data_IF_625958670274
#
_entry.id   IF_625958670274
#
_cell.length_a   1.000
_cell.length_b   1.000
_cell.length_c   1.000
_cell.angle_alpha   90.00
_cell.angle_beta   90.00
_cell.angle_gamma   90.00
#
_symmetry.space_group_name_H-M   'P 1'
#
loop_
_entity.id
_entity.type
_entity.pdbx_description
1 polymer ?
#
# COMPACT_ATOMS: atom_id res chain seq x y z
N UNK A 1 -53.06 -5.03 50.68
CA UNK A 1 -52.69 -5.32 49.26
C UNK A 1 -51.85 -5.28 48.52
N UNK A 2 -51.31 -6.20 47.64
CA UNK A 2 -49.67 -5.96 46.92
C UNK A 2 -48.49 -5.51 47.54
N UNK A 3 -47.86 -6.13 46.70
CA UNK A 3 -46.03 -5.70 47.04
C UNK A 3 -45.67 -5.50 46.21
N UNK A 4 -44.29 -4.79 46.83
CA UNK A 4 -42.98 -4.59 45.94
C UNK A 4 -42.46 -4.68 44.79
N UNK A 5 -42.10 -4.13 43.93
CA UNK A 5 -40.75 -4.06 43.03
C UNK A 5 -39.63 -3.09 43.00
N UNK A 6 -38.76 -3.70 43.59
CA UNK A 6 -37.48 -2.95 43.65
C UNK A 6 -36.34 -4.21 42.18
N UNK A 7 -36.03 -2.91 41.46
CA UNK A 7 -35.45 -3.90 40.55
C UNK A 7 -33.87 -3.42 40.20
N UNK A 8 -33.01 -4.19 40.41
CA UNK A 8 -31.44 -3.76 40.85
C UNK A 8 -30.89 -4.38 39.83
N UNK A 9 -29.96 -3.21 38.42
CA UNK A 9 -29.40 -3.96 37.53
C UNK A 9 -28.24 -4.57 37.78
N UNK A 10 -28.09 -5.43 36.70
CA UNK A 10 -27.11 -6.64 36.95
C UNK A 10 -26.40 -6.70 35.27
N UNK A 11 -25.33 -6.07 35.78
CA UNK A 11 -24.12 -6.27 34.26
C UNK A 11 -23.44 -7.70 34.62
N UNK A 12 -23.69 -8.50 33.52
CA UNK A 12 -23.45 -9.90 33.01
C UNK A 12 -22.01 -9.71 32.39
N UNK A 13 -20.95 -9.48 33.61
CA UNK A 13 -19.57 -9.95 32.75
C UNK A 13 -19.52 -11.88 32.54
N UNK A 14 -19.33 -11.84 31.05
CA UNK A 14 -18.80 -13.37 30.56
C UNK A 14 -17.49 -13.68 30.42
N UNK A 15 -17.33 -14.44 31.73
CA UNK A 15 -16.13 -15.45 31.50
C UNK A 15 -15.85 -16.08 30.48
N UNK A 16 -14.55 -15.91 29.87
CA UNK A 16 -14.43 -17.41 28.61
C UNK A 16 -13.46 -18.16 29.19
N UNK A 17 -14.08 -18.92 29.63
CA UNK A 17 -13.44 -20.66 29.68
C UNK A 17 -12.24 -20.33 28.31
N UNK A 18 -11.20 -21.55 29.37
CA UNK A 18 -10.57 -21.84 28.87
C UNK A 18 -10.46 -23.41 28.73
N UNK A 19 -9.89 -23.89 27.61
CA UNK A 19 -10.40 -25.25 27.09
C UNK A 19 -9.09 -26.03 26.68
N UNK A 20 -8.10 -26.74 27.74
CA UNK A 20 -6.74 -27.68 27.47
C UNK A 20 -7.26 -28.45 26.49
N UNK A 21 -6.50 -28.96 25.52
CA UNK A 21 -6.17 -30.22 25.12
C UNK A 21 -4.60 -30.42 24.47
N UNK A 22 -4.21 -31.28 25.64
CA UNK A 22 -3.75 -32.12 25.35
C UNK A 22 -3.51 -33.43 24.20
N UNK A 23 -2.69 -33.16 23.38
CA UNK A 23 -2.44 -34.49 22.48
C UNK A 23 -0.69 -34.32 21.94
N UNK A 24 -0.64 -35.46 21.80
CA UNK A 24 0.22 -36.50 22.10
C UNK A 24 1.36 -36.81 21.20
N UNK A 25 2.68 -36.86 21.36
CA UNK A 25 4.20 -36.76 20.59
C UNK A 25 3.63 -37.95 19.98
N UNK A 26 4.18 -37.82 18.71
CA UNK A 26 4.38 -38.94 17.56
C UNK A 26 5.43 -38.75 16.43
N UNK A 27 6.54 -39.55 16.78
CA UNK A 27 7.67 -39.04 16.05
C UNK A 27 7.51 -39.63 14.13
N UNK A 28 7.61 -38.73 13.51
CA UNK A 28 7.88 -39.26 12.00
C UNK A 28 8.98 -39.05 11.85
N UNK A 29 9.64 -40.00 11.17
CA UNK A 29 11.00 -40.00 10.74
C UNK A 29 11.27 -39.56 9.00
N UNK A 30 11.48 -38.52 8.99
CA UNK A 30 11.59 -37.91 7.62
C UNK A 30 13.07 -38.20 6.78
N UNK A 31 13.03 -38.60 5.42
CA UNK A 31 13.90 -39.26 4.72
C UNK A 31 14.83 -38.22 3.71
N UNK A 32 15.81 -38.63 4.08
CA UNK A 32 17.01 -37.96 4.02
C UNK A 32 16.83 -36.94 2.10
N UNK A 33 17.08 -36.34 1.86
CA UNK A 33 17.63 -35.94 0.26
C UNK A 33 18.85 -35.15 0.09
N UNK A 34 18.91 -35.57 -0.81
CA UNK A 34 20.53 -35.40 -1.65
C UNK A 34 20.75 -34.26 -1.84
N UNK A 35 22.01 -33.49 -1.65
CA UNK A 35 22.43 -31.92 -2.25
C UNK A 35 22.72 -32.28 -3.72
N UNK A 36 22.17 -31.02 -4.47
CA UNK A 36 23.04 -30.55 -5.83
C UNK A 36 23.91 -29.90 -5.28
N UNK A 37 24.96 -29.86 -6.18
CA UNK A 37 26.64 -29.22 -6.14
C UNK A 37 26.18 -27.49 -6.44
N UNK A 38 27.13 -27.08 -5.86
CA UNK A 38 27.42 -25.22 -6.07
C UNK A 38 27.86 -25.11 -7.92
N UNK A 39 27.37 -24.40 -8.12
CA UNK A 39 27.41 -23.49 -9.56
C UNK A 39 28.47 -22.47 -9.43
N UNK A 40 30.04 -22.59 -10.03
CA UNK A 40 30.92 -21.65 -9.97
C UNK A 40 30.78 -20.35 -9.97
N UNK A 41 30.98 -19.46 -10.17
CA UNK A 41 31.33 -17.93 -9.81
C UNK A 41 31.73 -17.75 -11.06
N UNK A 42 31.15 -17.01 -12.02
CA UNK A 42 31.34 -15.98 -13.01
C UNK A 42 30.46 -14.62 -13.05
N UNK A 43 31.45 -13.52 -12.78
CA UNK A 43 30.94 -12.41 -12.78
C UNK A 43 30.24 -12.09 -14.36
N UNK A 44 28.89 -11.59 -14.49
CA UNK A 44 28.04 -11.14 -15.84
C UNK A 44 28.43 -9.40 -15.32
N UNK A 45 28.43 -9.11 -16.48
CA UNK A 45 28.27 -7.66 -16.31
C UNK A 45 26.57 -7.03 -16.07
N UNK A 46 26.20 -6.40 -15.91
CA UNK A 46 24.62 -6.06 -15.50
C UNK A 46 24.23 -5.98 -16.79
N UNK A 47 22.68 -6.24 -16.94
CA UNK A 47 21.88 -6.34 -17.83
C UNK A 47 21.48 -5.01 -18.71
N UNK A 48 21.82 -5.07 -19.47
CA UNK A 48 21.54 -3.78 -20.09
C UNK A 48 20.27 -2.64 -19.77
N UNK A 49 19.85 -1.42 -19.27
CA UNK A 49 18.92 -0.56 -18.76
C UNK A 49 17.59 -0.89 -19.50
N UNK A 50 16.45 -1.35 -19.35
CA UNK A 50 15.08 -0.84 -20.24
C UNK A 50 15.66 0.82 -20.88
N UNK A 51 15.52 0.91 -22.25
CA UNK A 51 15.58 1.86 -23.07
C UNK A 51 15.09 3.14 -22.39
N UNK A 52 15.60 4.46 -22.26
CA UNK A 52 15.34 5.60 -21.32
C UNK A 52 13.72 6.10 -22.46
N UNK A 53 12.27 5.53 -21.37
CA UNK A 53 11.38 6.06 -22.05
C UNK A 53 11.26 7.51 -22.58
N UNK A 54 11.21 7.96 -23.93
CA UNK A 54 11.21 8.99 -24.07
C UNK A 54 10.35 10.08 -23.99
N UNK A 55 11.07 11.14 -23.67
CA UNK A 55 9.85 12.18 -22.89
C UNK A 55 9.39 13.02 -24.16
N UNK A 56 7.65 12.11 -24.34
CA UNK A 56 6.76 12.37 -25.12
C UNK A 56 6.18 11.34 -25.35
N UNK A 57 6.16 10.37 -25.65
CA UNK A 57 4.79 9.24 -25.93
C UNK A 57 3.84 9.25 -24.49
N UNK A 58 3.16 9.35 -24.51
CA UNK A 58 1.64 8.98 -23.81
C UNK A 58 1.65 7.74 -23.36
N UNK A 59 2.13 7.16 -22.04
CA UNK A 59 2.02 5.90 -21.97
C UNK A 59 0.50 5.16 -21.38
N UNK A 60 -0.50 4.36 -22.00
CA UNK A 60 -1.45 3.78 -21.99
C UNK A 60 -1.20 2.74 -20.60
N UNK A 61 -2.47 3.23 -19.45
CA UNK A 61 -2.37 2.89 -18.70
C UNK A 61 -2.59 1.63 -18.41
N UNK A 62 -3.35 0.49 -19.15
CA UNK A 62 -3.10 -0.78 -19.60
C UNK A 62 -1.93 -1.33 -19.75
N UNK A 63 -0.50 -0.79 -20.70
CA UNK A 63 0.87 -1.63 -20.42
C UNK A 63 0.90 -1.11 -19.20
N UNK A 64 0.77 -0.49 -18.22
CA UNK A 64 1.25 -0.01 -16.99
C UNK A 64 0.88 -0.78 -15.99
N UNK A 65 -0.19 -1.72 -16.50
CA UNK A 65 -0.81 -2.36 -15.17
C UNK A 65 -0.13 -3.65 -15.76
N UNK A 66 0.62 -4.28 -16.70
CA UNK A 66 1.26 -4.88 -17.25
C UNK A 66 2.66 -5.40 -16.26
N UNK A 67 2.67 -6.32 -16.10
CA UNK A 67 4.02 -6.81 -15.02
C UNK A 67 4.79 -8.24 -15.70
N UNK A 68 4.27 -8.59 -17.16
CA UNK A 68 5.02 -10.36 -17.56
C UNK A 68 6.12 -10.03 -17.33
N UNK A 69 6.77 -8.42 -18.00
CA UNK A 69 7.91 -8.59 -18.19
C UNK A 69 9.07 -7.97 -16.84
N UNK A 70 8.45 -7.78 -15.83
CA UNK A 70 9.19 -7.05 -15.29
C UNK A 70 9.32 -8.47 -14.21
N UNK A 71 10.75 -8.97 -14.46
CA UNK A 71 11.57 -9.93 -13.95
C UNK A 71 12.46 -10.29 -12.28
N UNK A 72 12.78 -8.58 -12.45
CA UNK A 72 13.28 -8.21 -11.11
C UNK A 72 12.56 -7.10 -10.58
N UNK A 73 13.34 -7.40 -8.57
CA UNK A 73 12.83 -6.38 -7.87
C UNK A 73 12.88 -5.16 -8.47
N UNK A 74 14.09 -4.82 -8.88
CA UNK A 74 14.32 -3.28 -9.53
C UNK A 74 13.02 -2.84 -10.85
N UNK A 75 13.05 -4.16 -11.93
CA UNK A 75 12.20 -3.74 -12.72
C UNK A 75 10.83 -3.41 -11.83
N UNK A 76 10.36 -3.93 -11.08
CA UNK A 76 8.98 -3.94 -10.71
C UNK A 76 8.92 -2.65 -9.80
N UNK A 77 10.37 -2.39 -9.01
CA UNK A 77 10.06 -1.15 -8.46
C UNK A 77 10.18 0.08 -9.48
N UNK A 78 10.48 -0.01 -10.59
CA UNK A 78 10.77 1.09 -11.12
C UNK A 78 9.43 1.06 -12.24
N UNK A 79 8.54 -0.28 -12.40
CA UNK A 79 7.21 -0.15 -12.89
C UNK A 79 5.80 0.37 -11.89
N UNK A 80 6.40 0.49 -10.62
CA UNK A 80 5.37 0.94 -9.32
C UNK A 80 5.61 2.42 -9.33
N UNK A 81 6.71 3.01 -9.72
CA UNK A 81 6.96 4.63 -9.90
C UNK A 81 6.41 4.88 -11.45
N UNK A 82 6.48 4.09 -12.33
CA UNK A 82 5.62 4.90 -13.23
C UNK A 82 4.26 4.73 -13.52
N UNK A 83 3.59 3.68 -12.45
CA UNK A 83 2.22 3.30 -12.26
C UNK A 83 1.27 4.34 -11.24
N UNK A 84 2.55 4.13 -10.30
CA UNK A 84 1.97 5.15 -8.89
C UNK A 84 2.12 7.00 -9.51
N UNK A 85 3.15 7.08 -10.26
CA UNK A 85 3.05 8.55 -11.12
C UNK A 85 2.04 8.78 -11.58
N UNK A 86 1.71 7.97 -12.59
CA UNK A 86 0.28 8.07 -13.53
C UNK A 86 -0.67 8.53 -13.00
N UNK A 87 -1.21 7.13 -12.01
CA UNK A 87 -2.16 7.43 -10.85
C UNK A 87 -2.76 8.33 -10.54
N UNK A 88 -1.67 8.84 -9.73
CA UNK A 88 -1.52 10.31 -8.74
C UNK A 88 -1.42 11.62 -9.56
N UNK A 89 -1.24 11.58 -11.10
CA UNK A 89 -0.75 12.89 -11.83
C UNK A 89 -1.44 13.37 -12.82
N UNK A 90 -2.06 11.98 -13.46
CA UNK A 90 -2.51 12.17 -15.19
C UNK A 90 -4.03 10.85 -14.65
N UNK A 91 -4.29 10.47 -13.51
CA UNK A 91 -5.76 10.19 -13.48
C UNK A 91 -6.37 10.56 -12.64
N UNK A 92 -7.83 10.60 -12.67
CA UNK A 92 -9.14 11.09 -11.63
C UNK A 92 -9.93 9.55 -11.43
N UNK A 93 -10.55 9.49 -10.46
CA UNK A 93 -11.66 8.38 -10.55
C UNK A 93 -12.85 9.50 -10.79
N UNK A 94 -13.71 8.49 -11.81
CA UNK A 94 -14.93 9.28 -12.10
C UNK A 94 -15.90 8.13 -11.79
N UNK A 95 -16.78 8.61 -10.46
CA UNK A 95 -18.01 7.68 -10.39
C UNK A 95 -19.73 8.45 -10.71
N UNK A 96 -20.72 7.78 -11.75
CA UNK A 96 -21.85 8.36 -12.18
C UNK A 96 -22.76 7.76 -11.47
N UNK A 97 -23.84 8.65 -11.15
CA UNK A 97 -24.94 7.96 -10.62
C UNK A 97 -26.16 8.54 -11.40
N UNK A 98 -27.21 8.45 -12.31
CA UNK A 98 -27.76 8.55 -13.34
C UNK A 98 -27.32 10.01 -14.21
N UNK A 99 -27.95 11.07 -13.84
CA UNK A 99 -26.96 12.52 -14.22
C UNK A 99 -26.06 12.65 -13.15
N UNK A 100 -25.87 12.24 -12.11
CA UNK A 100 -24.69 13.21 -11.27
C UNK A 100 -23.47 12.32 -11.87
N UNK A 101 -22.26 13.35 -11.43
CA UNK A 101 -21.21 12.93 -11.42
C UNK A 101 -20.06 13.61 -10.57
N UNK A 102 -19.24 12.55 -10.44
CA UNK A 102 -18.81 13.27 -8.82
C UNK A 102 -16.66 12.74 -9.47
N UNK A 103 -16.08 13.62 -9.31
CA UNK A 103 -14.74 13.28 -9.77
C UNK A 103 -13.77 13.23 -8.22
N UNK A 104 -12.51 12.38 -8.42
CA UNK A 104 -11.68 12.32 -7.37
C UNK A 104 -10.34 12.04 -7.94
N UNK A 105 -9.55 12.95 -7.38
CA UNK A 105 -7.98 13.14 -7.07
C UNK A 105 -7.74 11.88 -6.78
N UNK A 106 -6.74 10.99 -6.55
CA UNK A 106 -6.14 10.02 -5.87
C UNK A 106 -4.52 11.04 -4.82
N UNK A 107 -4.41 10.66 -4.23
CA UNK A 107 -3.75 11.45 -3.08
C UNK A 107 -2.93 10.31 -2.49
N UNK A 108 -3.08 9.22 -2.30
CA UNK A 108 -2.44 8.21 -1.87
C UNK A 108 -2.92 7.03 -1.90
N UNK A 109 -2.01 6.35 -2.67
CA UNK A 109 -1.65 4.64 -2.60
C UNK A 109 -0.65 3.35 -2.03
N UNK A 110 -0.79 2.39 -2.18
CA UNK A 110 -0.06 1.16 -1.95
C UNK A 110 -0.03 0.36 -2.28
N UNK A 111 1.42 -0.44 -3.15
CA UNK A 111 1.24 -1.36 -3.83
C UNK A 111 1.33 -2.98 -3.24
N UNK A 112 0.82 -3.58 -3.29
CA UNK A 112 1.06 -4.94 -3.17
C UNK A 112 1.22 -6.40 -4.22
N UNK A 113 2.34 -6.90 -4.51
CA UNK A 113 2.27 -7.79 -5.71
C UNK A 113 2.80 -8.82 -5.26
N UNK A 114 2.00 -9.92 -5.71
CA UNK A 114 2.43 -11.63 -5.71
C UNK A 114 2.89 -12.04 -6.94
N UNK A 115 4.85 -11.97 -7.67
CA UNK A 115 5.01 -12.35 -8.56
C UNK A 115 5.61 -14.21 -8.79
N UNK A 116 5.14 -15.08 -8.62
CA UNK A 116 6.13 -15.98 -8.45
C UNK A 116 7.67 -16.25 -8.41
N UNK A 117 8.70 -16.40 -8.06
CA UNK A 117 9.89 -16.35 -8.51
C UNK A 117 10.87 -15.55 -8.43
N UNK A 118 9.74 -14.03 -8.02
CA UNK A 118 10.57 -12.56 -8.74
C UNK A 118 10.48 -11.72 -7.72
N UNK A 119 8.96 -11.68 -7.04
CA UNK A 119 8.23 -10.90 -6.06
C UNK A 119 7.27 -11.21 -4.85
N UNK A 120 7.50 -11.89 -4.19
CA UNK A 120 6.45 -12.65 -3.14
C UNK A 120 6.15 -11.97 -2.28
N UNK A 121 5.18 -10.66 -2.14
CA UNK A 121 5.71 -9.75 -0.85
C UNK A 121 4.07 -10.12 0.16
N UNK A 122 4.59 -11.02 1.55
CA UNK A 122 3.52 -11.87 2.09
C UNK A 122 2.63 -10.95 2.92
N UNK A 123 2.39 -9.93 2.54
CA UNK A 123 1.25 -8.90 2.62
C UNK A 123 0.54 -8.84 1.88
N UNK A 124 0.62 -9.34 0.58
CA UNK A 124 -0.78 -9.23 -0.14
C UNK A 124 -1.58 -9.94 -0.09
N UNK A 125 -3.40 -9.80 -0.72
CA UNK A 125 -4.57 -9.98 -0.24
C UNK A 125 -3.95 -12.07 -1.15
N UNK A 126 -3.70 -11.47 -2.57
CA UNK A 126 -3.52 -12.65 -3.53
C UNK A 126 -4.72 -13.09 -3.83
N UNK A 127 -6.18 -12.64 -3.95
CA UNK A 127 -7.33 -13.15 -4.11
C UNK A 127 -7.36 -13.52 -5.49
N UNK A 128 -8.09 -14.94 -6.43
CA UNK A 128 -8.14 -14.91 -7.25
C UNK A 128 -8.59 -13.53 -8.49
N UNK A 129 -9.74 -13.18 -7.69
CA UNK A 129 -9.72 -11.40 -8.50
C UNK A 129 -8.97 -10.89 -8.98
N UNK A 130 -7.98 -10.86 -8.26
CA UNK A 130 -6.56 -10.31 -8.06
C UNK A 130 -5.75 -10.78 -9.66
N UNK A 131 -5.71 -11.46 -10.12
CA UNK A 131 -5.45 -11.97 -11.17
C UNK A 131 -5.58 -11.03 -12.27
N UNK A 132 -6.66 -10.69 -12.49
CA UNK A 132 -7.55 -10.12 -13.87
C UNK A 132 -7.16 -8.26 -13.48
N UNK A 133 -6.20 -7.86 -14.54
CA UNK A 133 -6.11 -6.43 -14.51
C UNK A 133 -7.21 -5.53 -15.15
N UNK A 134 -7.11 -4.49 -14.75
CA UNK A 134 -8.04 -3.49 -15.05
C UNK A 134 -8.91 -3.62 -13.82
N UNK A 135 -9.32 -4.07 -13.31
CA UNK A 135 -10.84 -4.19 -12.42
C UNK A 135 -10.58 -3.53 -10.82
N UNK A 136 -11.82 -3.62 -10.49
CA UNK A 136 -11.81 -2.91 -9.11
C UNK A 136 -11.95 -3.79 -8.46
N UNK A 137 -11.24 -4.37 -7.30
CA UNK A 137 -11.41 -5.28 -6.33
C UNK A 137 -11.72 -4.77 -5.01
N UNK A 138 -12.52 -5.18 -4.44
CA UNK A 138 -12.88 -4.85 -2.90
C UNK A 138 -12.85 -5.82 -2.17
N UNK A 139 -11.83 -5.32 -0.80
CA UNK A 139 -11.54 -6.45 -0.05
C UNK A 139 -12.05 -7.44 0.35
N UNK A 140 -12.06 -9.02 0.42
CA UNK A 140 -12.88 -9.80 1.17
C UNK A 140 -12.22 -10.29 2.35
N UNK A 141 -13.23 -11.22 3.18
CA UNK A 141 -12.88 -12.00 4.27
C UNK A 141 -12.07 -13.17 4.12
N UNK A 142 -10.85 -13.78 4.52
CA UNK A 142 -10.48 -15.30 4.09
C UNK A 142 -11.91 -15.83 4.68
N UNK A 143 -11.81 -16.99 3.35
CA UNK A 143 -11.96 -18.30 3.89
C UNK A 143 -11.28 -19.08 4.56
N UNK A 144 -11.50 -19.61 5.60
CA UNK A 144 -10.25 -20.73 6.05
C UNK A 144 -10.87 -22.40 5.24
N UNK A 145 -9.77 -22.74 4.39
CA UNK A 145 -9.90 -23.80 3.77
C UNK A 145 -10.39 -24.81 4.89
N UNK A 146 -11.33 -25.72 4.53
CA UNK A 146 -11.73 -27.44 5.29
C UNK A 146 -10.01 -28.00 5.35
N UNK A 147 -9.33 -28.23 3.70
CA UNK A 147 -8.11 -28.46 4.11
C UNK A 147 -7.12 -27.87 3.98
N UNK A 148 -6.34 -28.16 5.41
CA UNK A 148 -5.22 -28.31 6.13
C UNK A 148 -3.84 -27.70 4.85
N UNK A 149 -4.06 -28.32 4.14
CA UNK A 149 -2.85 -28.24 2.63
C UNK A 149 -3.27 -26.76 2.37
N UNK A 150 -4.34 -26.58 2.58
CA UNK A 150 -4.23 -24.67 1.23
C UNK A 150 -4.53 -23.74 2.39
N UNK A 151 -3.55 -22.49 1.86
CA UNK A 151 -3.82 -21.18 2.65
C UNK A 151 -5.22 -20.68 2.17
N UNK A 152 -5.59 -19.95 3.57
CA UNK A 152 -6.76 -19.26 3.62
C UNK A 152 -7.09 -18.24 2.01
N UNK A 153 -7.64 -18.90 1.33
CA UNK A 153 -7.97 -17.76 -0.14
C UNK A 153 -9.00 -16.72 0.27
N UNK A 154 -9.07 -15.42 0.17
CA UNK A 154 -9.70 -14.35 0.06
C UNK A 154 -11.00 -14.75 -0.96
N UNK A 155 -11.77 -15.78 -1.01
CA UNK A 155 -12.76 -16.32 -1.90
C UNK A 155 -14.52 -16.02 -0.96
N UNK A 156 -14.18 -15.20 0.45
CA UNK A 156 -15.61 -15.06 1.55
C UNK A 156 -16.45 -13.83 1.29
N UNK A 157 -16.99 -13.35 1.88
CA UNK A 157 -17.96 -12.28 2.23
C UNK A 157 -16.74 -10.98 1.89
N UNK A 158 -17.57 -10.04 1.28
CA UNK A 158 -16.86 -8.45 1.13
C UNK A 158 -16.82 -8.34 2.88
N UNK A 159 -15.45 -7.72 2.63
CA UNK A 159 -15.12 -6.78 4.24
C UNK A 159 -15.87 -5.61 4.31
N UNK A 160 -16.58 -5.66 5.42
CA UNK A 160 -17.52 -4.49 6.10
C UNK A 160 -16.31 -3.63 7.20
N UNK A 161 -17.53 -2.51 7.89
CA UNK A 161 -17.25 -1.69 8.90
C UNK A 161 -15.27 -0.98 8.39
N UNK A 162 -14.65 -1.13 9.66
CA UNK A 162 -13.12 -0.84 8.98
C UNK A 162 -12.36 -1.13 8.67
N UNK A 163 -12.72 -2.39 8.09
CA UNK A 163 -12.07 -3.74 7.47
C UNK A 163 -12.25 -3.49 5.67
N UNK A 164 -13.11 -2.33 5.48
CA UNK A 164 -13.40 -1.98 3.81
C UNK A 164 -12.23 -1.74 3.71
N UNK A 165 -11.49 -1.75 2.08
CA UNK A 165 -10.62 -1.58 1.25
C UNK A 165 -10.94 -1.91 -0.20
N UNK A 166 -10.55 -1.26 -1.51
CA UNK A 166 -10.45 -1.18 -2.77
C UNK A 166 -9.36 -0.85 -3.71
N UNK A 167 -8.85 -1.78 -4.37
CA UNK A 167 -7.70 -2.24 -5.11
C UNK A 167 -8.12 -1.72 -6.50
N UNK A 168 -6.89 -1.05 -7.60
CA UNK A 168 -7.14 -1.09 -9.01
C UNK A 168 -6.24 -2.39 -8.57
N UNK A 169 -6.42 -3.40 -9.61
CA UNK A 169 -5.95 -4.71 -9.86
C UNK A 169 -5.13 -4.65 -11.42
N UNK A 170 -3.54 -5.47 -11.01
CA UNK A 170 -2.66 -4.99 -11.83
C UNK A 170 -1.98 -6.70 -11.87
N UNK A 171 -0.76 -6.65 -13.20
CA UNK A 171 0.20 -7.86 -13.24
C UNK A 171 0.10 -8.34 -14.36
N UNK A 172 -1.19 -8.85 -15.11
CA UNK A 172 -1.07 -9.58 -16.33
C UNK A 172 -1.59 -8.34 -17.39
N UNK A 173 -1.44 -8.62 -18.85
CA UNK A 173 -2.20 -7.65 -19.48
C UNK A 173 -3.69 -7.99 -19.54
N UNK A 174 -4.03 -6.55 -19.49
CA UNK A 174 -5.57 -6.75 -19.32
C UNK A 174 -6.27 -6.88 -20.54
N UNK A 175 -7.20 -7.69 -20.18
CA UNK A 175 -8.32 -8.84 -20.98
C UNK A 175 -7.67 -9.90 -20.86
N UNK A 176 -6.44 -10.15 -20.39
CA UNK A 176 -5.79 -12.04 -19.98
C UNK A 176 -6.90 -12.61 -19.12
N UNK A 177 -7.29 -13.43 -19.53
CA UNK A 177 -8.03 -14.88 -19.06
C UNK A 177 -7.57 -16.25 -19.19
N UNK A 178 -7.04 -16.50 -18.15
CA UNK A 178 -5.83 -17.32 -18.69
C UNK A 178 -6.71 -18.05 -17.24
N UNK A 179 -7.79 -19.12 -17.48
CA UNK A 179 -8.05 -19.88 -16.84
C UNK A 179 -6.97 -21.34 -16.39
N UNK A 180 -6.01 -21.34 -17.57
CA UNK A 180 -5.76 -22.98 -17.60
C UNK A 180 -4.40 -22.70 -16.57
N UNK A 181 -3.81 -21.70 -16.49
CA UNK A 181 -2.67 -21.49 -15.49
C UNK A 181 -3.09 -21.84 -14.17
N UNK A 182 -2.13 -22.67 -13.71
CA UNK A 182 -1.82 -23.12 -12.06
C UNK A 182 -2.36 -21.76 -11.20
N UNK A 183 -2.70 -21.75 -9.84
CA UNK A 183 -2.96 -20.95 -9.43
C UNK A 183 -1.70 -20.17 -8.49
N UNK A 184 -0.88 -20.75 -7.99
CA UNK A 184 0.23 -20.87 -7.73
C UNK A 184 1.71 -20.25 -8.40
N UNK A 185 0.94 -20.26 -10.08
CA UNK A 185 1.79 -19.63 -11.14
C UNK A 185 1.35 -18.35 -11.58
N UNK A 186 0.00 -18.10 -11.02
CA UNK A 186 -0.03 -16.86 -11.92
C UNK A 186 0.03 -15.43 -11.18
N UNK A 187 0.25 -14.27 -11.22
CA UNK A 187 0.75 -12.56 -10.81
C UNK A 187 -0.61 -12.65 -10.86
N UNK A 188 -0.61 -11.44 -9.43
CA UNK A 188 -1.50 -11.06 -8.64
C UNK A 188 -1.15 -9.74 -8.01
N UNK A 189 -1.30 -8.98 -8.33
CA UNK A 189 -1.40 -7.34 -7.48
C UNK A 189 -2.72 -6.80 -7.78
N UNK A 190 -2.72 -5.91 -6.42
CA UNK A 190 -3.50 -4.85 -6.31
C UNK A 190 -2.71 -3.50 -5.55
N UNK A 191 -3.81 -2.13 -5.85
CA UNK A 191 -3.28 -0.95 -6.06
C UNK A 191 -4.12 -0.68 -5.08
N UNK A 192 -4.24 -0.67 -3.89
CA UNK A 192 -4.72 -0.26 -2.65
C UNK A 192 -4.84 1.25 -2.85
N UNK A 193 -6.33 1.57 -3.31
CA UNK A 193 -6.36 3.35 -2.52
C UNK A 193 -6.72 3.58 -1.42
N UNK A 194 -5.86 4.37 -0.83
CA UNK A 194 -6.18 4.97 0.75
C UNK A 194 -7.10 6.40 1.04
N UNK A 195 -6.49 7.30 0.09
CA UNK A 195 -6.81 8.28 0.17
C UNK A 195 -7.01 9.52 -1.34
N UNK A 196 -7.86 9.93 -1.00
CA UNK A 196 -8.27 10.87 -2.16
C UNK A 196 -9.49 12.41 -1.96
N UNK A 197 -9.46 13.15 -3.15
CA UNK A 197 -9.88 14.47 -2.64
C UNK A 197 -11.27 14.28 -3.79
N UNK A 198 -12.45 15.14 -3.63
CA UNK A 198 -12.96 15.31 -4.31
C UNK A 198 -13.05 16.95 -4.92
N UNK A 199 -13.16 16.45 -6.45
CA UNK A 199 -12.67 17.98 -7.05
C UNK A 199 -14.16 18.82 -6.82
N UNK A 200 -14.68 19.02 -6.74
CA UNK A 200 -15.68 19.67 -6.99
C UNK A 200 -15.82 20.85 -5.34
N UNK A 201 -15.36 20.25 -4.65
CA UNK A 201 -14.95 20.84 -2.73
C UNK A 201 -14.13 20.87 -2.46
N UNK A 202 -13.08 19.95 -2.89
CA UNK A 202 -11.79 19.74 -2.50
C UNK A 202 -12.02 19.05 -0.94
N UNK A 203 -12.97 18.35 -0.85
CA UNK A 203 -13.21 17.37 0.22
C UNK A 203 -12.19 16.67 0.43
N UNK A 204 -10.97 16.25 1.14
CA UNK A 204 -10.37 15.17 1.38
C UNK A 204 -10.99 13.81 2.63
N UNK A 205 -10.87 12.39 1.76
CA UNK A 205 -11.23 11.08 2.51
C UNK A 205 -9.81 10.20 2.51
N UNK A 206 -9.80 10.14 3.51
CA UNK A 206 -8.58 9.58 4.33
C UNK A 206 -8.72 8.21 4.83
N UNK A 207 -8.46 6.70 4.57
CA UNK A 207 -8.56 5.81 4.62
C UNK A 207 -8.96 4.94 3.41
N UNK A 208 -8.78 3.82 3.57
CA UNK A 208 -9.43 2.64 2.77
C UNK A 208 -10.95 2.64 2.75
N UNK A 209 -11.22 2.25 4.14
CA UNK A 209 -12.57 2.03 4.21
C UNK A 209 -13.60 2.86 4.44
N UNK A 210 -13.02 4.28 4.59
CA UNK A 210 -14.23 5.69 4.17
C UNK A 210 -14.08 6.31 2.76
N UNK A 211 -13.20 5.77 2.04
CA UNK A 211 -12.75 5.72 0.52
C UNK A 211 -14.23 4.91 0.13
N UNK A 212 -14.59 3.52 0.51
CA UNK A 212 -15.28 3.01 -0.31
C UNK A 212 -16.29 3.79 0.49
N UNK A 213 -16.79 4.20 1.63
CA UNK A 213 -17.73 4.54 1.71
C UNK A 213 -18.09 5.88 0.80
N UNK A 214 -17.48 6.62 0.69
CA UNK A 214 -17.90 7.64 -0.01
C UNK A 214 -17.60 7.54 -1.72
N UNK A 215 -17.51 6.07 -2.06
CA UNK A 215 -17.80 5.56 -3.54
C UNK A 215 -19.29 4.97 -3.21
N UNK A 216 -19.27 4.76 -1.98
CA UNK A 216 -20.81 4.14 -1.92
C UNK A 216 -21.85 5.02 -1.92
N UNK A 217 -21.36 6.22 -1.52
CA UNK A 217 -22.06 7.69 -1.59
C UNK A 217 -22.55 7.66 -3.06
N UNK A 218 -21.16 8.36 -3.33
CA UNK A 218 -21.31 8.98 -4.79
C UNK A 218 -22.14 7.74 -5.85
N UNK A 219 -22.15 6.58 -5.95
CA UNK A 219 -22.51 6.10 -7.01
C UNK A 219 -24.40 5.46 -5.97
N UNK A 220 -24.27 5.92 -5.65
CA UNK A 220 -26.08 5.62 -4.68
C UNK A 220 -26.17 4.64 -4.17
N UNK A 221 -25.30 3.57 -3.95
CA UNK A 221 -25.10 2.39 -3.50
C UNK A 221 -25.57 2.12 -1.81
N UNK A 222 -25.86 0.87 -1.69
CA UNK A 222 -26.14 0.99 0.13
C UNK A 222 -25.15 0.45 1.10
N UNK A 223 -24.71 -0.54 -0.30
CA UNK A 223 -23.25 -1.48 0.32
C UNK A 223 -22.40 -2.14 -1.14
N UNK A 224 -21.22 -2.96 -0.78
CA UNK A 224 -20.86 -3.46 -1.70
C UNK A 224 -21.11 -3.99 -2.83
N UNK A 225 -22.26 -5.33 -2.25
CA UNK A 225 -23.04 -6.20 -2.67
C UNK A 225 -23.94 -5.52 -3.41
N UNK A 226 -24.31 -4.96 -2.85
CA UNK A 226 -25.67 -3.46 -3.81
C UNK A 226 -25.03 -3.13 -5.35
N UNK A 227 -23.78 -2.41 -4.90
CA UNK A 227 -22.52 -1.74 -6.18
C UNK A 227 -22.38 -2.53 -6.83
N UNK A 228 -21.87 -3.97 -6.86
CA UNK A 228 -21.31 -4.59 -7.53
C UNK A 228 -22.34 -5.40 -8.01
N UNK A 229 -23.41 -6.32 -7.55
CA UNK A 229 -23.88 -7.45 -8.20
C UNK A 229 -25.55 -6.57 -8.62
N UNK A 230 -25.88 -5.99 -8.57
CA UNK A 230 -27.15 -5.18 -8.70
C UNK A 230 -26.77 -3.91 -9.48
N UNK A 231 -25.85 -2.95 -9.16
CA UNK A 231 -25.84 -1.67 -10.08
C UNK A 231 -24.62 -1.79 -11.20
N UNK A 232 -23.66 -2.67 -10.90
CA UNK A 232 -22.88 -2.87 -11.86
C UNK A 232 -23.21 -3.99 -12.66
N UNK A 233 -23.97 -4.96 -12.06
CA UNK A 233 -24.41 -6.80 -12.83
C UNK A 233 -23.16 -7.25 -13.21
N UNK A 234 -22.05 -7.15 -11.84
CA UNK A 234 -20.73 -7.42 -12.25
C UNK A 234 -20.04 -7.67 -13.07
N UNK A 235 -20.10 -5.87 -13.67
CA UNK A 235 -19.12 -5.01 -14.35
C UNK A 235 -18.25 -4.32 -13.31
N UNK A 236 -17.24 -5.37 -12.62
CA UNK A 236 -16.37 -4.20 -12.19
C UNK A 236 -14.75 -4.07 -12.94
N UNK A 237 -15.39 -3.82 -14.36
CA UNK A 237 -13.94 -2.99 -15.08
C UNK A 237 -13.53 -1.22 -14.07
N UNK A 238 -12.29 -1.03 -14.36
CA UNK A 238 -11.94 0.13 -13.65
C UNK A 238 -11.36 1.03 -14.87
N UNK A 239 -11.53 0.32 -15.86
CA UNK A 239 -11.34 1.42 -17.43
C UNK A 239 -12.45 1.91 -17.88
N UNK A 240 -12.76 3.08 -18.84
CA UNK A 240 -13.75 3.59 -19.13
C UNK A 240 -14.21 2.55 -20.23
N UNK A 241 -15.88 2.26 -20.40
CA UNK A 241 -16.39 1.83 -21.45
C UNK A 241 -15.63 2.48 -22.78
N UNK A 242 -15.42 1.93 -23.66
CA UNK A 242 -15.36 1.13 -24.87
C UNK A 242 -16.22 2.30 -25.89
N UNK A 243 -15.56 3.79 -26.30
CA UNK A 243 -16.52 4.25 -27.50
C UNK A 243 -17.33 3.39 -28.24
N UNK A 244 -19.08 3.58 -27.87
CA UNK A 244 -19.72 2.75 -28.85
C UNK A 244 -20.79 1.89 -28.05
N UNK A 245 -20.35 2.11 -27.09
CA UNK A 245 -21.56 1.16 -25.57
C UNK A 245 -21.91 1.95 -24.52
N UNK A 246 -23.49 2.54 -24.99
CA UNK A 246 -24.06 3.36 -23.85
C UNK A 246 -23.87 2.72 -22.71
N UNK A 247 -23.39 3.04 -21.90
CA UNK A 247 -23.32 2.21 -20.59
C UNK A 247 -24.80 1.85 -20.05
N UNK A 248 -25.00 0.52 -20.25
CA UNK A 248 -26.19 -0.18 -19.95
C UNK A 248 -26.73 -0.37 -18.47
N UNK A 249 -26.12 0.57 -17.86
CA UNK A 249 -25.72 0.48 -16.50
C UNK A 249 -25.84 2.57 -16.14
N UNK A 250 -26.79 2.37 -15.40
CA UNK A 250 -27.01 4.22 -14.43
C UNK A 250 -25.66 4.53 -13.64
N UNK A 251 -25.11 3.26 -13.11
CA UNK A 251 -23.78 3.66 -12.31
C UNK A 251 -22.25 3.64 -12.76
N UNK A 252 -21.83 3.68 -12.77
CA UNK A 252 -20.12 3.66 -12.73
C UNK A 252 -19.42 4.08 -11.89
N UNK A 253 -17.84 3.41 -12.50
CA UNK A 253 -16.85 4.05 -11.42
C UNK A 253 -15.59 3.49 -12.31
N UNK A 254 -14.93 4.42 -12.76
CA UNK A 254 -13.51 3.90 -13.73
C UNK A 254 -12.51 5.56 -13.85
N UNK A 255 -11.50 5.00 -14.17
CA UNK A 255 -10.12 5.66 -14.12
C UNK A 255 -10.68 6.61 -15.51
N UNK A 256 -10.58 8.08 -15.37
CA UNK A 256 -10.09 8.93 -16.60
C UNK A 256 -8.84 9.44 -16.04
N UNK A 257 -8.57 9.54 -17.57
CA UNK A 257 -6.91 10.84 -17.66
C UNK A 257 -7.39 12.08 -17.72
N UNK A 258 -6.88 12.79 -16.87
CA UNK A 258 -6.69 14.54 -17.20
C UNK A 258 -6.55 14.53 -18.46
N UNK A 259 -7.33 15.78 -18.85
CA UNK A 259 -6.85 16.28 -20.30
C UNK A 259 -5.75 17.06 -19.80
N UNK A 260 -4.69 16.97 -20.51
CA UNK A 260 -3.70 17.82 -20.35
C UNK A 260 -3.66 19.10 -20.94
N UNK A 261 -3.73 20.11 -19.95
CA UNK A 261 -4.27 21.44 -20.26
C UNK A 261 -3.53 21.87 -21.47
N UNK A 262 -3.84 21.67 -22.72
CA UNK A 262 -3.67 21.96 -23.58
C UNK A 262 -2.87 23.41 -24.16
N UNK A 263 -1.58 23.31 -24.17
CA UNK A 263 -0.75 24.80 -24.34
C UNK A 263 -0.92 25.10 -25.43
N UNK A 264 -2.08 25.31 -26.19
CA UNK A 264 -2.49 25.44 -27.82
C UNK A 264 -3.70 26.59 -27.51
N UNK A 265 -3.15 28.47 -27.52
CA UNK A 265 -3.85 28.73 -27.43
C UNK A 265 -3.68 30.18 -26.95
N UNK A 266 -2.66 30.98 -28.43
CA UNK A 266 -2.54 32.86 -28.23
C UNK A 266 -3.06 33.17 -26.67
N UNK A 267 -1.74 33.87 -26.85
CA UNK A 267 -1.91 35.65 -26.57
C UNK A 267 -3.35 36.48 -26.39
N UNK A 268 -4.09 36.06 -25.60
CA UNK A 268 -5.16 37.66 -25.13
C UNK A 268 -4.44 37.77 -23.43
N UNK A 269 -3.61 38.57 -23.03
CA UNK A 269 -3.35 39.26 -21.88
C UNK A 269 -4.39 39.91 -21.83
N UNK A 270 -5.30 39.88 -20.90
CA UNK A 270 -6.40 40.66 -20.76
C UNK A 270 -6.03 41.45 -19.20
N UNK A 271 -6.15 42.59 -19.81
CA UNK A 271 -6.15 44.22 -18.51
C UNK A 271 -6.62 43.37 -17.46
N UNK A 272 -6.08 42.83 -16.23
CA UNK A 272 -6.54 42.28 -14.81
C UNK A 272 -5.72 42.40 -14.39
N UNK A 273 -4.37 43.07 -13.90
CA UNK A 273 -3.43 43.61 -13.42
C UNK A 273 -3.49 45.20 -12.95
N UNK A 274 -4.41 45.15 -12.39
CA UNK A 274 -4.45 46.80 -11.57
C UNK A 274 -4.73 46.85 -9.82
N UNK A 275 -4.97 45.10 -9.71
CA UNK A 275 -5.13 45.18 -7.75
C UNK A 275 -3.61 44.51 -7.38
N UNK A 276 -3.04 45.38 -6.92
CA UNK A 276 -1.66 44.34 -6.24
C UNK A 276 -1.58 43.24 -5.57
N UNK A 277 -2.54 42.13 -6.34
CA UNK A 277 -2.40 41.27 -4.97
C UNK A 277 -1.28 40.19 -5.84
N UNK A 278 -0.36 39.77 -4.79
CA UNK A 278 0.84 38.35 -5.12
C UNK A 278 -0.07 37.70 -5.45
N UNK A 279 0.01 37.50 -7.46
CA UNK A 279 -0.37 36.63 -8.22
C UNK A 279 0.31 34.72 -7.75
N UNK A 280 -0.77 33.97 -7.43
CA UNK A 280 -0.07 32.75 -6.86
C UNK A 280 0.98 32.47 -8.11
N UNK A 281 2.20 31.96 -7.78
CA UNK A 281 3.29 31.36 -8.77
C UNK A 281 2.81 30.16 -9.19
N UNK A 282 1.78 29.76 -10.15
CA UNK A 282 1.26 28.84 -10.91
C UNK A 282 2.45 27.86 -11.55
N UNK A 283 3.62 27.40 -11.19
CA UNK A 283 4.14 26.56 -11.72
C UNK A 283 2.88 25.70 -12.20
N UNK A 284 2.86 25.16 -13.22
CA UNK A 284 2.42 24.13 -13.72
C UNK A 284 3.11 22.63 -13.52
N UNK A 285 3.96 22.58 -12.44
CA UNK A 285 4.79 21.52 -12.20
C UNK A 285 4.10 20.86 -11.36
N UNK A 286 3.86 19.20 -11.95
CA UNK A 286 3.26 18.22 -10.92
C UNK A 286 3.82 18.25 -9.26
N UNK A 287 3.01 17.73 -8.75
CA UNK A 287 3.35 17.75 -7.12
C UNK A 287 4.54 16.54 -6.74
N UNK A 288 5.17 16.51 -6.17
CA UNK A 288 6.65 15.85 -5.96
C UNK A 288 5.80 14.15 -5.60
N UNK A 289 6.20 13.26 -5.75
CA UNK A 289 5.61 11.67 -5.29
C UNK A 289 6.24 11.40 -4.24
N UNK A 290 6.17 11.60 -2.86
CA UNK A 290 7.02 10.79 -1.88
C UNK A 290 6.95 9.63 -1.73
N UNK A 291 7.54 8.40 -1.47
CA UNK A 291 7.46 7.38 -1.20
C UNK A 291 7.71 6.61 0.01
N UNK A 292 7.02 5.80 0.60
CA UNK A 292 6.75 5.59 1.90
C UNK A 292 6.53 3.64 2.26
N UNK A 293 7.08 3.08 3.28
CA UNK A 293 6.73 2.20 3.89
C UNK A 293 5.21 2.03 3.83
N UNK A 294 4.49 0.69 3.82
CA UNK A 294 3.07 0.69 3.89
C UNK A 294 2.71 0.61 5.28
N UNK A 295 1.36 1.43 5.43
CA UNK A 295 0.85 1.38 6.54
C UNK A 295 0.34 -0.07 7.21
N UNK A 296 -0.41 0.05 8.36
CA UNK A 296 -0.58 -1.50 8.89
C UNK A 296 -0.30 -2.91 8.74
N UNK A 297 1.07 -2.95 8.60
CA UNK A 297 2.00 -3.91 8.48
C UNK A 297 2.79 -3.88 9.86
N UNK A 298 2.63 -5.33 10.10
CA UNK A 298 3.95 -5.24 11.30
C UNK A 298 4.16 -6.97 11.57
N UNK A 299 5.06 -7.18 12.71
CA UNK A 299 5.92 -8.36 12.28
C UNK A 299 5.18 -9.17 13.69
N UNK A 300 4.18 -8.75 13.96
CA UNK A 300 3.72 -10.24 14.55
C UNK A 300 3.69 -11.71 14.52
N UNK A 301 3.72 -11.80 13.31
CA UNK A 301 3.32 -13.26 12.77
C UNK A 301 4.41 -14.16 12.83
N UNK A 302 3.85 -15.22 13.83
CA UNK A 302 4.44 -16.30 14.53
C UNK A 302 5.48 -17.21 13.78
N UNK A 303 5.17 -16.93 12.42
CA UNK A 303 6.42 -17.91 11.54
C UNK A 303 7.66 -17.17 11.22
N UNK A 304 7.51 -15.73 12.15
CA UNK A 304 8.94 -14.51 12.22
C UNK A 304 10.16 -15.61 13.16
N UNK A 305 11.02 -16.05 13.24
CA UNK A 305 12.14 -16.39 14.44
C UNK A 305 12.46 -15.23 15.05
N UNK A 306 12.78 -15.85 16.33
CA UNK A 306 13.46 -15.20 17.53
C UNK A 306 14.78 -14.82 17.19
N UNK A 307 15.23 -15.73 16.89
CA UNK A 307 16.77 -15.14 16.84
C UNK A 307 17.06 -14.37 15.51
N UNK A 308 17.85 -13.53 15.66
CA UNK A 308 18.24 -12.20 15.13
C UNK A 308 18.07 -12.89 13.49
N UNK A 309 19.73 -13.36 13.25
CA UNK A 309 19.80 -13.83 11.94
C UNK A 309 18.62 -14.25 11.09
N UNK A 310 17.88 -15.15 11.48
CA UNK A 310 17.19 -15.81 10.79
C UNK A 310 15.68 -14.78 10.27
N UNK A 311 15.52 -13.99 11.42
CA UNK A 311 14.76 -12.87 11.32
C UNK A 311 14.63 -12.02 10.21
N UNK A 312 15.88 -11.59 10.42
CA UNK A 312 16.75 -10.79 9.19
C UNK A 312 16.43 -11.20 7.71
N UNK A 313 16.55 -12.66 7.38
CA UNK A 313 15.98 -12.98 6.46
C UNK A 313 14.46 -13.05 6.10
N UNK A 314 13.90 -13.24 7.08
CA UNK A 314 12.37 -13.56 6.91
C UNK A 314 11.90 -12.41 5.76
N UNK A 315 11.32 -13.11 5.01
CA UNK A 315 10.11 -12.05 3.37
C UNK A 315 9.45 -11.02 4.49
N UNK A 316 9.11 -11.33 5.36
CA UNK A 316 8.00 -10.52 6.18
C UNK A 316 8.95 -9.18 6.59
N UNK A 317 10.22 -9.14 7.00
CA UNK A 317 11.68 -8.25 7.43
C UNK A 317 11.82 -7.61 6.05
N UNK A 318 11.80 -7.95 5.16
CA UNK A 318 12.54 -7.59 3.46
C UNK A 318 11.26 -6.64 3.23
N UNK A 319 9.78 -6.65 2.93
CA UNK A 319 8.28 -6.20 2.52
C UNK A 319 8.18 -4.94 3.61
N UNK A 320 8.23 -5.36 5.23
CA UNK A 320 7.89 -3.66 5.49
C UNK A 320 8.85 -2.53 5.56
N UNK A 321 10.05 -2.67 5.45
CA UNK A 321 10.40 -1.39 4.89
C UNK A 321 10.16 -1.20 3.52
N UNK A 322 9.61 -1.72 2.72
CA UNK A 322 9.51 -1.59 1.79
C UNK A 322 8.99 -0.53 0.97
N UNK A 323 9.47 1.19 0.08
CA UNK A 323 8.75 1.93 -0.33
C UNK A 323 7.41 1.97 -1.11
N UNK A 324 6.45 1.19 -1.25
CA UNK A 324 5.76 0.68 -1.76
C UNK A 324 4.48 1.97 -1.36
N UNK A 325 4.02 2.57 -0.88
CA UNK A 325 3.05 3.38 -0.69
C UNK A 325 3.47 4.73 -1.48
N UNK A 326 2.69 5.08 -1.77
CA UNK A 326 2.90 6.78 -2.87
C UNK A 326 1.88 7.72 -2.58
N UNK A 327 2.29 9.18 -2.84
CA UNK A 327 1.98 9.83 -1.73
C UNK A 327 1.94 11.46 -2.41
N UNK A 328 1.32 12.59 -2.92
CA UNK A 328 1.66 13.22 -3.25
C UNK A 328 1.05 14.90 -2.89
N UNK A 329 0.37 14.80 -1.39
CA UNK A 329 0.03 15.63 -1.06
C UNK A 329 0.13 15.75 0.71
N UNK A 330 1.29 15.03 1.24
CA UNK A 330 1.36 14.75 2.24
C UNK A 330 1.05 15.92 3.90
N UNK A 331 1.01 16.82 3.36
CA UNK A 331 0.33 17.71 4.25
C UNK A 331 -1.16 17.61 4.13
N UNK A 332 -1.84 17.07 3.10
CA UNK A 332 -3.29 16.99 3.64
C UNK A 332 -3.39 15.11 4.16
N UNK A 333 -1.98 14.54 4.17
CA UNK A 333 -2.65 13.62 5.09
C UNK A 333 -2.39 13.14 6.49
N UNK A 334 -3.33 14.07 6.83
CA UNK A 334 -3.26 14.30 8.66
C UNK A 334 -3.67 12.94 9.66
N UNK A 335 -4.40 11.81 8.80
CA UNK A 335 -4.87 10.83 9.51
C UNK A 335 -3.55 9.74 9.97
N UNK A 336 -3.91 8.33 9.77
CA UNK A 336 -3.70 7.69 9.76
C UNK A 336 -2.20 7.44 9.32
N UNK A 337 -1.39 6.77 9.84
CA UNK A 337 0.00 6.96 9.33
C UNK A 337 1.32 7.82 9.36
N UNK A 338 1.08 8.64 9.98
CA UNK A 338 2.07 9.67 10.10
C UNK A 338 3.19 9.82 10.30
N UNK A 339 3.74 8.29 11.09
CA UNK A 339 5.14 8.29 10.87
C UNK A 339 5.85 7.55 10.01
N UNK A 340 4.70 6.97 8.95
CA UNK A 340 5.04 6.59 7.71
C UNK A 340 5.52 7.97 6.52
N UNK A 341 4.24 8.52 6.52
CA UNK A 341 4.40 9.88 6.14
C UNK A 341 5.78 10.64 6.09
N UNK A 342 6.03 11.12 7.59
CA UNK A 342 7.33 11.37 7.93
C UNK A 342 8.43 10.59 7.64
N UNK A 343 8.73 9.51 7.43
CA UNK A 343 9.83 8.67 6.93
C UNK A 343 9.67 8.88 5.66
N UNK A 344 8.83 8.58 4.42
CA UNK A 344 9.10 8.85 3.23
C UNK A 344 9.00 10.26 2.75
N UNK A 345 8.60 11.33 3.94
CA UNK A 345 9.50 12.60 3.47
C UNK A 345 10.94 12.65 3.55
N UNK A 346 11.09 12.84 4.80
CA UNK A 346 12.21 12.52 5.25
C UNK A 346 13.60 11.72 4.16
N UNK A 347 13.21 10.50 4.33
CA UNK A 347 13.98 10.02 2.95
C UNK A 347 13.81 10.98 1.49
N UNK A 348 12.94 11.21 1.04
CA UNK A 348 12.77 12.09 -0.44
C UNK A 348 13.52 13.01 0.15
N UNK A 349 13.90 14.03 0.58
CA UNK A 349 14.95 15.04 1.15
C UNK A 349 16.16 14.68 1.40
N UNK A 350 16.79 13.47 1.93
CA UNK A 350 17.63 13.03 1.70
C UNK A 350 18.43 12.07 0.65
N UNK A 351 17.28 11.92 -0.24
CA UNK A 351 17.58 11.42 -1.67
C UNK A 351 17.76 12.34 -2.26
N UNK A 352 17.59 13.91 -2.35
CA UNK A 352 17.26 15.01 -2.41
C UNK A 352 18.61 15.66 -2.32
N UNK A 353 19.41 14.82 -1.12
CA UNK A 353 20.93 15.92 -1.44
C UNK A 353 21.38 16.80 0.34
N UNK A 354 20.25 16.73 1.02
CA UNK A 354 20.42 16.97 2.16
C UNK A 354 20.67 16.07 3.04
N UNK A 355 22.13 16.70 4.05
CA UNK A 355 22.50 15.41 4.61
C UNK A 355 21.80 15.39 5.82
N UNK A 356 22.05 13.73 6.32
CA UNK A 356 21.51 13.56 8.03
C UNK A 356 22.08 14.24 9.14
N UNK A 357 23.28 14.73 9.08
CA UNK A 357 24.04 15.74 10.06
C UNK A 357 23.15 17.11 9.93
N UNK A 358 22.23 17.77 8.58
CA UNK A 358 21.93 18.77 8.88
C UNK A 358 20.49 18.89 9.31
N UNK A 359 20.27 18.19 10.69
CA UNK A 359 19.01 18.39 11.28
C UNK A 359 18.28 19.91 11.48
N UNK A 360 18.61 20.68 11.16
CA UNK A 360 17.97 21.76 11.19
C UNK A 360 17.17 21.98 9.36
N UNK A 361 18.10 22.14 8.51
CA UNK A 361 17.47 21.68 7.00
C UNK A 361 16.77 21.39 7.21
N UNK A 362 16.62 19.57 7.94
CA UNK A 362 15.86 18.58 7.67
C UNK A 362 14.72 18.72 8.45
N UNK A 363 14.49 18.92 9.43
CA UNK A 363 13.10 19.85 10.28
C UNK A 363 12.81 20.97 9.49
N UNK A 364 13.56 21.69 8.96
CA UNK A 364 12.74 22.81 8.32
C UNK A 364 11.87 22.39 7.57
N UNK A 365 12.71 21.18 6.32
CA UNK A 365 12.22 21.03 5.17
C UNK A 365 10.95 20.13 5.54
N UNK A 366 10.83 18.86 6.51
CA UNK A 366 9.76 18.20 6.85
C UNK A 366 8.29 18.78 7.69
N UNK A 367 9.20 19.97 8.41
CA UNK A 367 7.84 20.57 8.40
C UNK A 367 7.20 21.14 7.35
N UNK A 368 7.82 21.66 6.56
CA UNK A 368 6.97 22.54 5.55
C UNK A 368 6.58 21.82 4.55
N UNK A 369 6.80 20.48 4.47
CA UNK A 369 6.47 19.37 3.61
C UNK A 369 4.90 18.80 4.04
N UNK A 370 4.82 18.35 5.14
CA UNK A 370 4.37 17.56 6.05
C UNK A 370 2.78 18.49 6.45
N UNK A 371 3.75 19.70 7.12
CA UNK A 371 2.65 20.54 7.64
C UNK A 371 2.65 20.26 9.29
N UNK A 372 3.87 19.54 9.52
CA UNK A 372 3.38 18.69 11.06
C UNK A 372 4.38 20.13 11.41
N UNK A 373 3.68 20.32 12.87
CA UNK A 373 4.26 21.69 14.07
C UNK A 373 5.81 20.91 14.02
N UNK A 374 6.67 22.07 14.30
CA UNK A 374 8.42 21.39 14.72
C UNK A 374 8.29 20.73 15.70
N UNK A 375 7.53 20.84 17.25
CA UNK A 375 8.05 19.96 18.16
C UNK A 375 7.69 18.44 17.84
N UNK A 376 6.84 17.73 17.05
CA UNK A 376 6.41 16.87 16.21
C UNK A 376 7.22 16.33 15.68
N UNK A 377 7.86 16.77 14.55
CA UNK A 377 9.38 17.09 13.69
C UNK A 377 10.39 16.87 14.66
N UNK A 378 10.84 17.24 15.70
CA UNK A 378 11.74 17.16 16.52
C UNK A 378 11.70 16.16 16.89
N UNK A 379 10.66 15.69 17.73
CA UNK A 379 10.09 14.25 18.48
C UNK A 379 10.27 12.97 17.39
N UNK A 380 9.70 12.81 16.16
CA UNK A 380 10.20 11.83 15.53
C UNK A 380 11.37 11.79 14.81
N UNK A 381 12.15 12.89 14.66
CA UNK A 381 13.75 12.40 14.49
C UNK A 381 14.07 12.00 15.37
N UNK A 382 14.37 12.44 16.40
CA UNK A 382 14.86 11.57 17.51
C UNK A 382 14.24 9.82 18.28
N UNK A 383 12.79 9.80 17.66
CA UNK A 383 12.56 8.30 18.16
C UNK A 383 12.99 7.62 16.99
N UNK A 384 13.21 8.02 15.43
CA UNK A 384 13.92 7.45 14.59
C UNK A 384 15.68 7.17 14.65
N UNK A 385 16.36 8.12 14.96
CA UNK A 385 17.69 8.34 15.28
C UNK A 385 17.81 6.60 16.36
N UNK A 386 17.14 7.01 17.51
CA UNK A 386 17.44 6.32 18.58
C UNK A 386 16.91 4.68 18.13
N UNK A 387 16.30 4.59 17.06
CA UNK A 387 16.43 3.28 16.28
C UNK A 387 17.77 2.89 15.84
N UNK A 388 18.07 4.18 14.86
CA UNK A 388 19.41 3.78 14.28
C UNK A 388 20.72 3.72 15.31
N UNK A 389 20.50 4.51 16.21
CA UNK A 389 22.11 4.34 17.04
C UNK A 389 21.65 2.93 18.19
N UNK A 390 20.43 2.35 18.68
CA UNK A 390 20.68 1.76 20.10
C UNK A 390 19.31 0.63 19.52
N UNK A 391 18.24 0.58 18.36
CA UNK A 391 17.43 0.16 18.60
C UNK A 391 17.43 -1.44 18.54
N UNK A 392 16.41 -2.39 19.58
CA UNK A 392 16.18 -3.53 19.44
C UNK A 392 15.51 -3.86 18.65
N UNK A 393 15.77 -5.26 17.81
CA UNK A 393 13.78 -5.30 16.91
C UNK A 393 13.32 -6.58 17.84
N UNK A 394 13.74 -7.34 18.90
CA UNK A 394 13.02 -8.07 19.15
C UNK A 394 11.67 -7.82 20.05
N UNK A 395 11.65 -6.44 20.59
CA UNK A 395 10.35 -6.12 21.02
C UNK A 395 9.37 -5.85 19.70
N UNK A 396 9.41 -6.03 18.58
CA UNK A 396 8.93 -5.46 17.16
C UNK A 396 8.46 -7.18 16.81
N UNK A 397 8.82 -8.04 17.60
CA UNK A 397 8.65 -9.32 17.11
C UNK A 397 7.79 -10.32 17.19
N UNK A 398 6.91 -11.32 16.79
CA UNK A 398 5.72 -12.03 17.53
C UNK A 398 4.42 -11.06 18.42
N UNK A 399 3.75 -11.86 19.26
CA UNK A 399 2.98 -11.23 19.61
C UNK A 399 3.24 -10.10 20.35
N UNK A 400 4.47 -9.77 20.69
CA UNK A 400 5.32 -8.84 21.51
C UNK A 400 4.92 -7.19 20.18
N UNK A 401 5.78 -7.46 19.27
CA UNK A 401 5.23 -6.30 18.24
C UNK A 401 3.87 -6.17 17.81
N UNK A 402 2.75 -6.86 18.05
CA UNK A 402 1.33 -6.98 17.41
C UNK A 402 0.80 -5.35 18.04
N UNK A 403 0.72 -4.39 16.35
CA UNK A 403 0.20 -2.86 16.70
C UNK A 403 1.65 -2.42 16.41
N UNK A 404 2.49 -2.36 16.85
CA UNK A 404 3.79 -1.94 17.20
C UNK A 404 4.34 -0.63 16.40
N UNK A 405 3.84 -0.69 14.86
CA UNK A 405 3.92 0.40 13.80
C UNK A 405 2.22 1.02 13.75
N UNK A 406 1.10 1.00 14.70
CA UNK A 406 0.29 1.72 14.91
C UNK A 406 0.45 3.18 15.26
N UNK A 407 1.78 2.94 16.35
CA UNK A 407 2.00 4.09 16.70
C UNK A 407 3.22 5.33 15.99
N UNK A 408 3.30 6.78 15.58
CA UNK A 408 4.24 7.00 15.02
C UNK A 408 5.82 6.92 15.61
N UNK A 409 5.70 6.90 16.95
CA UNK A 409 7.22 6.93 17.37
C UNK A 409 7.81 5.71 17.51
N UNK A 410 6.88 4.48 17.63
CA UNK A 410 7.05 3.04 17.77
C UNK A 410 7.78 2.47 16.10
N UNK A 411 6.95 2.54 15.43
CA UNK A 411 6.92 2.52 13.85
C UNK A 411 8.31 3.21 13.40
N UNK A 412 8.68 4.50 13.77
CA UNK A 412 9.94 4.89 13.50
C UNK A 412 11.12 4.30 14.16
N UNK A 413 11.11 3.97 15.53
CA UNK A 413 12.17 3.39 16.30
C UNK A 413 12.56 1.96 15.54
N UNK A 414 11.42 1.42 14.98
CA UNK A 414 11.62 0.38 14.36
C UNK A 414 12.37 0.26 13.07
N UNK A 415 12.06 1.41 11.84
CA UNK A 415 12.17 1.61 11.23
C UNK A 415 14.18 1.66 10.89
N UNK A 416 14.45 2.72 12.40
CA UNK A 416 15.74 3.43 12.79
C UNK A 416 16.67 1.72 12.51
N UNK A 417 15.86 1.04 13.36
CA UNK A 417 16.47 -0.70 14.05
C UNK A 417 16.70 -1.16 12.53
N UNK A 418 15.58 -1.46 12.00
CA UNK A 418 15.71 -2.11 10.42
C UNK A 418 16.61 -1.56 9.82
N UNK A 419 17.20 -0.36 9.42
CA UNK A 419 17.99 0.21 8.61
C UNK A 419 19.20 -0.11 9.31
N UNK A 420 19.61 0.26 10.65
CA UNK A 420 20.88 -0.40 11.07
C UNK A 420 21.42 -1.46 11.02
N UNK A 421 20.52 -2.49 11.22
CA UNK A 421 20.78 -3.87 11.29
C UNK A 421 20.85 -4.47 9.89
N UNK A 422 20.64 -3.71 8.50
CA UNK A 422 20.43 -4.10 7.14
C UNK A 422 22.05 -3.61 6.81
N UNK A 423 22.33 -2.31 7.14
CA UNK A 423 23.49 -1.65 6.49
C UNK A 423 24.44 -2.04 7.54
N UNK A 424 24.75 -2.52 8.74
CA UNK A 424 25.96 -3.17 9.42
C UNK A 424 26.26 -4.28 8.69
N UNK A 425 27.83 -4.67 8.64
CA UNK A 425 28.44 -5.29 8.25
C UNK A 425 28.20 -6.55 9.19
N UNK A 426 27.68 -8.13 8.48
CA UNK A 426 28.05 -9.26 9.57
C UNK A 426 29.12 -8.64 10.12
N UNK A 427 29.40 -8.95 11.28
CA UNK A 427 30.79 -8.97 11.98
C UNK A 427 30.60 -10.83 12.33
N UNK A 428 31.57 -11.18 12.19
CA UNK A 428 31.65 -12.67 11.83
C UNK A 428 31.99 -12.61 13.45
N UNK A 429 31.14 -13.24 14.31
CA UNK A 429 31.07 -13.65 15.82
C UNK A 429 32.69 -14.59 15.86
N UNK A 430 33.66 -14.31 16.26
CA UNK A 430 34.75 -14.86 16.58
C UNK A 430 34.46 -15.67 17.78
N UNK A 431 34.22 -16.90 17.56
CA UNK A 431 34.32 -17.91 19.17
C UNK A 431 35.30 -18.01 20.01
N UNK A 432 35.54 -17.44 20.61
CA UNK A 432 36.15 -17.24 21.78
C UNK A 432 35.41 -18.27 22.79
N UNK A 433 35.83 -19.78 22.05
CA UNK A 433 35.83 -20.84 22.70
C UNK A 433 36.75 -20.61 23.99
N UNK A 434 35.84 -20.39 25.37
CA UNK A 434 37.32 -20.07 26.55
C UNK A 434 37.58 -21.81 26.62
N UNK A 435 38.97 -21.72 26.72
CA UNK A 435 39.99 -23.19 27.96
C UNK A 435 39.17 -23.27 29.28
#
# INVERSE_FOLDING_TARGET
>A
METAGDHSDTTLKRKREETDAKESSEKSKLPKLETPGSPSSSAQPPPPANPPITSGEEVDLSALLDFTNANTTSEISARFDLLGAALLHDYRIVATCGKRKSEYEILELEFCLIKPGCHEDPFTHGSDEQRRSGRWYFHRAPTRSNDSTQAPTAAGAWRTGTRKGMDLTFGNPVGFDDTSLPRNAVTRGGVLLRSIRRVSDNKVTSGPSLLVDEILRATGAADIPDLVNKKWKRDISALPPTSGDAPTRDTTLYLRRKELASTSGSSQRGLHAFFGGKAPTTSNEKPQVYRSPRIGLDLSHPTIPQDLQRALSHPRLNYIVRRYRFITRPNLLTAKGQGHTFLGVYQSIVDGGVKESDEKRLAQELAKATDFKHPTVVKYLAEYKEGLEKGALRPFLGSAGKGATSSPASFLKLMGTLRRLQTAPLTESTGEEGE
#
